data_IF_273387328416
#
_entry.id   IF_273387328416
#
_cell.length_a   1.000
_cell.length_b   1.000
_cell.length_c   1.000
_cell.angle_alpha   90.00
_cell.angle_beta   90.00
_cell.angle_gamma   90.00
#
_symmetry.space_group_name_H-M   'P 1'
#
loop_
_entity.id
_entity.type
_entity.pdbx_description
1 polymer ?
#
# COMPACT_ATOMS: atom_id res chain seq x y z
N UNK A 1 -2.59 21.08 -12.15
CA UNK A 1 -1.01 20.23 -11.88
C UNK A 1 -1.64 19.10 -10.71
N UNK A 2 -1.38 18.85 -9.43
CA UNK A 2 -1.57 18.00 -8.19
C UNK A 2 -2.99 17.07 -9.32
N UNK A 3 -4.22 17.46 -9.32
CA UNK A 3 -5.50 16.02 -9.75
C UNK A 3 -5.00 15.77 -11.11
N UNK A 4 -3.94 16.24 -12.05
CA UNK A 4 -3.93 16.81 -13.05
C UNK A 4 -2.48 15.05 -13.62
N UNK A 5 -1.93 15.40 -12.42
CA UNK A 5 -0.53 14.67 -12.43
C UNK A 5 -1.17 13.42 -11.81
N UNK A 6 -2.11 12.96 -11.09
CA UNK A 6 -2.52 12.20 -10.50
C UNK A 6 -3.47 11.06 -11.83
N UNK A 7 -4.14 11.96 -12.59
CA UNK A 7 -5.01 11.36 -13.25
C UNK A 7 -3.97 10.93 -14.81
N UNK A 8 -3.07 11.73 -14.92
CA UNK A 8 -2.11 11.04 -16.15
C UNK A 8 -1.59 9.53 -15.14
N UNK A 9 -0.84 9.81 -14.11
CA UNK A 9 -0.32 8.68 -13.70
C UNK A 9 -1.39 6.98 -13.59
N UNK A 10 -2.88 7.54 -13.19
CA UNK A 10 -3.81 6.36 -13.09
C UNK A 10 -4.00 6.28 -14.93
N UNK A 11 -3.89 6.83 -16.11
CA UNK A 11 -4.03 6.41 -17.03
C UNK A 11 -2.20 5.80 -17.64
N UNK A 12 -1.73 6.32 -17.09
CA UNK A 12 -0.10 5.54 -17.38
C UNK A 12 -0.44 4.33 -17.16
N UNK A 13 -0.85 3.65 -15.36
CA UNK A 13 -0.56 2.68 -15.39
C UNK A 13 -1.39 1.49 -15.54
N UNK A 14 -2.51 2.08 -16.54
CA UNK A 14 -3.61 1.43 -17.15
C UNK A 14 -2.87 0.56 -18.47
N UNK A 15 -1.92 1.75 -18.76
CA UNK A 15 -1.35 1.36 -20.31
C UNK A 15 -0.31 0.91 -20.01
N UNK A 16 0.52 1.44 -19.41
CA UNK A 16 2.09 0.79 -19.61
C UNK A 16 2.72 0.73 -18.05
N UNK A 17 3.33 -0.48 -18.20
CA UNK A 17 4.63 -0.07 -17.35
C UNK A 17 5.13 1.19 -16.76
N UNK A 18 5.43 1.11 -15.51
CA UNK A 18 6.36 2.37 -14.89
C UNK A 18 7.81 2.13 -14.52
N UNK A 19 8.41 1.16 -14.63
CA UNK A 19 9.73 0.53 -13.80
C UNK A 19 10.21 1.26 -13.04
N UNK A 20 9.28 0.69 -11.78
CA UNK A 20 9.80 1.57 -10.39
C UNK A 20 9.32 3.21 -10.22
N UNK A 21 9.49 3.69 -11.24
CA UNK A 21 8.27 5.58 -10.83
C UNK A 21 7.91 5.33 -9.92
N UNK A 22 6.86 4.51 -9.99
CA UNK A 22 5.52 4.45 -9.11
C UNK A 22 6.37 4.45 -7.76
N UNK A 23 6.88 3.71 -7.15
CA UNK A 23 7.78 3.28 -6.24
C UNK A 23 8.07 4.47 -5.65
N UNK A 24 9.46 5.25 -6.62
CA UNK A 24 10.06 6.36 -6.39
C UNK A 24 9.15 7.57 -6.14
N UNK A 25 8.17 7.68 -6.77
CA UNK A 25 6.80 8.59 -6.49
C UNK A 25 6.10 8.28 -4.96
N UNK A 26 6.44 7.37 -4.79
CA UNK A 26 5.77 7.11 -3.36
C UNK A 26 6.20 7.54 -2.42
N UNK A 27 7.53 7.04 -2.26
CA UNK A 27 8.91 7.23 -1.51
C UNK A 27 8.92 8.67 -1.33
N UNK A 28 8.85 9.57 -2.09
CA UNK A 28 9.49 10.68 -2.63
C UNK A 28 8.23 11.76 -1.84
N UNK A 29 6.69 10.99 -1.91
CA UNK A 29 5.98 11.79 -1.47
C UNK A 29 5.63 11.63 -0.06
N UNK A 30 6.27 10.55 0.57
CA UNK A 30 6.10 10.18 2.09
C UNK A 30 7.13 10.87 2.88
N UNK A 31 8.66 10.99 1.93
CA UNK A 31 9.45 11.50 2.62
C UNK A 31 9.46 12.88 3.04
N UNK A 32 8.76 13.63 1.83
CA UNK A 32 8.35 15.07 2.08
C UNK A 32 7.32 15.42 2.89
N UNK A 33 6.48 14.45 3.05
CA UNK A 33 5.62 14.72 4.62
C UNK A 33 6.60 14.26 5.85
N UNK A 34 7.45 13.39 5.72
CA UNK A 34 8.13 13.37 6.83
C UNK A 34 8.85 14.14 7.02
N UNK A 35 9.89 15.26 6.57
CA UNK A 35 10.84 16.31 6.53
C UNK A 35 9.88 17.57 6.31
N UNK A 36 8.68 17.27 6.05
CA UNK A 36 7.74 18.92 6.89
C UNK A 36 7.49 18.63 7.68
N UNK A 37 7.11 17.23 8.52
CA UNK A 37 6.51 17.56 9.97
C UNK A 37 7.74 17.95 10.79
N UNK A 38 9.35 17.04 10.27
CA UNK A 38 9.94 17.09 11.48
C UNK A 38 10.85 18.92 11.36
N UNK A 39 10.34 19.47 9.99
CA UNK A 39 10.89 20.98 10.38
C UNK A 39 9.53 21.41 11.01
N UNK A 40 8.35 21.10 11.14
CA UNK A 40 7.52 21.80 11.99
C UNK A 40 7.63 22.02 13.55
N UNK A 41 7.72 20.61 13.86
CA UNK A 41 8.76 20.42 15.15
C UNK A 41 9.25 21.10 15.40
N UNK A 42 10.62 21.78 14.59
CA UNK A 42 11.72 22.99 14.61
C UNK A 42 11.04 24.09 14.86
N UNK A 43 9.86 24.22 14.80
CA UNK A 43 8.77 25.39 14.89
C UNK A 43 9.38 26.32 13.83
N UNK A 44 9.56 25.41 12.71
CA UNK A 44 9.65 26.24 11.29
C UNK A 44 8.55 26.58 10.91
N UNK A 45 7.70 27.43 10.05
CA UNK A 45 6.86 27.86 9.29
C UNK A 45 6.07 27.04 8.29
N UNK A 46 6.29 25.78 8.39
CA UNK A 46 6.44 24.72 7.15
C UNK A 46 4.65 23.82 7.46
N UNK A 47 3.72 24.45 8.43
CA UNK A 47 2.40 23.79 8.66
C UNK A 47 1.99 23.42 7.45
N UNK A 48 2.25 24.29 5.82
CA UNK A 48 1.53 24.28 5.09
C UNK A 48 1.62 23.16 4.19
N UNK A 49 3.00 22.90 4.51
CA UNK A 49 3.72 22.22 3.02
C UNK A 49 3.91 20.68 4.12
N UNK A 50 3.12 20.57 5.30
CA UNK A 50 3.05 19.37 5.78
C UNK A 50 1.31 18.61 5.78
N UNK A 51 0.60 19.83 5.73
CA UNK A 51 -0.45 19.39 5.07
C UNK A 51 -0.77 19.16 3.70
N UNK A 52 0.21 20.34 2.85
CA UNK A 52 -0.04 19.75 1.75
C UNK A 52 0.76 18.20 1.11
N UNK A 53 1.22 17.91 1.57
CA UNK A 53 2.24 16.64 1.58
C UNK A 53 1.37 15.44 2.32
N UNK A 54 0.64 15.77 3.06
CA UNK A 54 -0.32 14.68 3.62
C UNK A 54 -1.51 14.32 2.64
N UNK A 55 -1.51 15.63 1.93
CA UNK A 55 -3.42 15.64 1.04
C UNK A 55 -2.43 14.69 -0.18
N UNK A 56 -1.44 15.19 -0.22
CA UNK A 56 -0.98 14.55 -1.71
C UNK A 56 -0.78 12.10 -1.23
N UNK A 57 -0.40 12.53 -0.14
CA UNK A 57 -0.61 10.96 0.04
C UNK A 57 -1.48 10.33 0.38
N UNK A 58 -2.42 10.97 1.02
CA UNK A 58 -4.58 10.71 0.83
C UNK A 58 -4.49 10.26 -0.65
N UNK A 59 -4.51 11.41 -1.46
CA UNK A 59 -5.42 11.33 -2.47
C UNK A 59 -4.44 10.16 -3.53
N UNK A 60 -2.72 10.49 -3.54
CA UNK A 60 -1.84 8.88 -4.02
C UNK A 60 -2.86 7.80 -4.21
N UNK A 61 -3.00 7.86 -2.46
CA UNK A 61 -3.22 6.26 -2.23
C UNK A 61 -4.66 5.70 -2.41
N UNK A 62 -5.40 7.17 -2.05
CA UNK A 62 -6.72 6.97 -2.78
C UNK A 62 -6.82 6.05 -4.33
N UNK A 63 -6.11 7.47 -4.98
CA UNK A 63 -6.28 6.82 -6.33
C UNK A 63 -5.85 5.06 -6.67
N UNK A 64 -4.72 4.73 -6.31
CA UNK A 64 -4.16 3.62 -6.39
C UNK A 64 -5.08 2.51 -5.66
N UNK A 65 -5.92 2.91 -4.82
CA UNK A 65 -7.11 1.85 -4.35
C UNK A 65 -7.92 1.92 -5.38
N UNK A 66 -8.78 2.99 -6.40
CA UNK A 66 -9.51 2.81 -6.63
C UNK A 66 -8.81 2.39 -8.39
N UNK A 67 -7.65 2.12 -8.87
CA UNK A 67 -7.30 1.39 -9.69
C UNK A 67 -7.39 -0.10 -8.93
N UNK A 68 -7.03 -0.33 -8.23
CA UNK A 68 -7.53 -1.88 -7.71
C UNK A 68 -8.51 -2.26 -7.97
N UNK A 69 -9.42 -1.25 -6.85
CA UNK A 69 -10.52 -1.85 -7.17
C UNK A 69 -11.65 -2.26 -8.09
N UNK A 70 -11.18 -1.26 -9.10
CA UNK A 70 -12.04 -1.35 -10.40
C UNK A 70 -10.99 -2.99 -11.25
N UNK A 71 -9.86 -3.32 -10.90
CA UNK A 71 -9.03 -4.25 -11.16
C UNK A 71 -10.00 -5.93 -10.92
N UNK A 72 -10.66 -5.86 -9.53
CA UNK A 72 -10.92 -6.98 -8.76
C UNK A 72 -12.43 -6.92 -9.26
N UNK A 73 -13.39 -6.05 -9.40
CA UNK A 73 -14.66 -5.79 -9.32
C UNK A 73 -15.01 -6.61 -10.92
N UNK A 74 -13.83 -6.96 -11.96
CA UNK A 74 -14.28 -7.38 -13.12
C UNK A 74 -14.38 -8.90 -12.75
N UNK A 75 -13.61 -9.36 -11.41
CA UNK A 75 -14.11 -10.85 -11.26
C UNK A 75 -14.61 -10.81 -10.41
N UNK A 76 -15.55 -10.30 -9.54
CA UNK A 76 -16.85 -9.95 -8.60
C UNK A 76 -17.86 -10.63 -9.18
N UNK A 77 -17.92 -10.52 -10.80
CA UNK A 77 -19.39 -10.90 -11.22
C UNK A 77 -19.09 -11.92 -11.98
N UNK A 78 -18.11 -12.23 -11.88
CA UNK A 78 -18.25 -13.83 -12.86
C UNK A 78 -18.54 -15.11 -11.76
N UNK A 79 -19.05 -16.04 -11.83
CA UNK A 79 -19.71 -17.20 -11.18
C UNK A 79 -18.91 -17.78 -10.90
N UNK A 80 -18.62 -18.01 -9.36
CA UNK A 80 -18.05 -18.83 -8.73
C UNK A 80 -17.80 -20.48 -9.30
N UNK A 81 -18.49 -20.81 -9.84
CA UNK A 81 -18.72 -22.31 -10.55
C UNK A 81 -17.82 -23.17 -10.86
N UNK A 82 -16.99 -22.39 -11.56
CA UNK A 82 -15.63 -22.94 -11.91
C UNK A 82 -14.42 -23.28 -10.24
N UNK A 83 -14.69 -24.54 -9.96
CA UNK A 83 -14.25 -24.46 -8.16
C UNK A 83 -12.45 -25.17 -8.98
N UNK A 84 -12.02 -24.63 -10.30
CA UNK A 84 -10.65 -25.00 -10.77
C UNK A 84 -9.45 -23.98 -10.30
N UNK A 85 -9.90 -22.91 -10.52
CA UNK A 85 -8.52 -22.30 -10.00
C UNK A 85 -8.16 -22.10 -8.74
N UNK A 86 -7.20 -23.02 -8.74
CA UNK A 86 -6.62 -23.81 -7.71
C UNK A 86 -5.76 -22.28 -7.04
N UNK A 87 -4.99 -21.76 -7.93
CA UNK A 87 -3.81 -20.81 -7.64
C UNK A 87 -4.51 -19.33 -7.29
N UNK A 88 -5.28 -18.79 -7.64
CA UNK A 88 -5.78 -17.03 -7.14
C UNK A 88 -5.35 -16.04 -8.13
N UNK A 89 -4.29 -16.67 -8.87
CA UNK A 89 -2.79 -15.65 -9.44
C UNK A 89 -3.40 -15.28 -10.66
N UNK A 90 -4.19 -15.99 -11.42
CA UNK A 90 -4.89 -15.37 -12.59
C UNK A 90 -6.20 -14.38 -12.41
N UNK A 91 -6.46 -14.19 -11.15
CA UNK A 91 -7.42 -13.32 -11.03
C UNK A 91 -6.11 -11.48 -10.29
N UNK A 92 -5.07 -12.10 -10.32
CA UNK A 92 -4.17 -11.27 -10.32
C UNK A 92 -3.64 -10.21 -11.52
N UNK A 93 -4.60 -9.30 -12.12
CA UNK A 93 -4.13 -7.92 -13.65
C UNK A 93 -2.95 -7.89 -13.53
N UNK A 94 -2.62 -7.51 -15.04
CA UNK A 94 -1.56 -6.84 -15.20
C UNK A 94 -1.05 -5.17 -14.24
N UNK A 95 -2.46 -4.67 -14.38
CA UNK A 95 -2.47 -3.47 -13.55
C UNK A 95 -2.44 -3.38 -12.03
N UNK A 96 -3.49 -4.44 -11.46
CA UNK A 96 -3.33 -5.03 -10.18
C UNK A 96 -1.54 -5.37 -9.53
N UNK A 97 -0.75 -5.82 -10.72
CA UNK A 97 0.83 -6.09 -10.39
C UNK A 97 1.61 -4.73 -10.54
N UNK A 98 1.22 -3.71 -11.53
CA UNK A 98 1.72 -2.68 -11.13
C UNK A 98 1.70 -2.13 -9.70
N UNK A 99 0.65 -1.46 -9.38
CA UNK A 99 0.28 -0.93 -7.79
C UNK A 99 0.17 -1.73 -6.75
N UNK A 100 0.06 -3.19 -6.45
CA UNK A 100 0.38 -3.65 -5.11
C UNK A 100 1.87 -3.34 -4.50
N UNK A 101 2.44 -3.20 -5.02
CA UNK A 101 4.01 -2.94 -4.05
C UNK A 101 3.62 -1.72 -3.68
N UNK A 102 3.12 -0.68 -4.18
CA UNK A 102 2.91 0.89 -3.90
C UNK A 102 1.78 0.82 -2.74
N UNK A 103 1.26 0.17 -3.04
CA UNK A 103 -0.04 0.40 -1.99
C UNK A 103 0.61 -0.69 -0.89
N UNK A 104 1.20 -1.50 -0.64
CA UNK A 104 1.93 -1.97 0.98
C UNK A 104 2.65 -0.72 1.51
N UNK A 105 3.40 0.12 0.21
CA UNK A 105 4.12 0.95 0.75
C UNK A 105 3.08 2.08 1.42
N UNK A 106 2.19 2.15 0.94
CA UNK A 106 0.95 3.16 1.33
C UNK A 106 0.42 2.80 2.53
N UNK A 107 0.10 1.66 3.05
CA UNK A 107 -0.78 0.64 3.76
C UNK A 107 0.25 0.63 5.40
N UNK A 108 1.59 0.75 4.99
CA UNK A 108 2.70 1.03 6.18
C UNK A 108 2.50 2.47 6.11
N UNK A 109 2.67 3.62 5.66
CA UNK A 109 2.43 4.80 5.52
C UNK A 109 0.98 4.65 6.70
N UNK A 110 -0.43 4.77 6.32
CA UNK A 110 -1.35 4.81 7.08
C UNK A 110 -1.74 4.06 8.21
N UNK A 111 -0.51 3.25 8.75
CA UNK A 111 -0.50 2.38 9.71
C UNK A 111 0.58 3.68 10.96
N UNK A 112 1.53 3.70 10.12
CA UNK A 112 2.35 4.87 11.04
C UNK A 112 1.69 6.11 11.34
N UNK A 113 0.52 6.69 10.52
CA UNK A 113 0.20 8.20 10.58
C UNK A 113 -1.26 7.95 10.79
N UNK A 114 -2.39 6.63 11.52
CA UNK A 114 -3.57 6.42 11.46
C UNK A 114 -4.05 7.79 12.18
N UNK A 115 -3.34 7.39 13.67
CA UNK A 115 -3.81 8.76 14.81
C UNK A 115 -3.63 10.05 14.46
N UNK A 116 -2.66 10.46 13.55
CA UNK A 116 -3.20 11.80 13.14
C UNK A 116 -4.05 11.97 11.92
N UNK A 117 -4.37 10.65 11.26
CA UNK A 117 -5.56 11.14 10.32
C UNK A 117 -6.86 10.92 10.75
N UNK A 118 -6.64 10.09 12.20
CA UNK A 118 -8.42 10.33 12.55
C UNK A 118 -8.29 11.38 13.36
N UNK A 119 -7.60 12.17 14.07
CA UNK A 119 -7.91 13.15 14.82
C UNK A 119 -8.43 14.71 13.69
N UNK A 120 -7.52 14.44 12.53
CA UNK A 120 -8.23 15.33 11.23
C UNK A 120 -9.37 15.20 10.66
N UNK A 121 -9.58 13.72 10.74
CA UNK A 121 -11.25 13.23 10.50
C UNK A 121 -12.30 14.16 11.57
N UNK A 122 -12.22 14.09 12.62
CA UNK A 122 -12.75 14.96 13.56
C UNK A 122 -13.08 16.32 13.07
N UNK A 123 -12.18 17.07 12.84
CA UNK A 123 -12.03 18.82 12.17
C UNK A 123 -12.99 18.80 10.64
N UNK A 124 -14.53 18.83 11.12
CA UNK A 124 -15.27 18.38 9.98
C UNK A 124 -15.73 19.33 9.19
N UNK A 125 -14.94 20.64 8.69
CA UNK A 125 -15.03 21.45 7.70
C UNK A 125 -13.40 21.40 7.01
N UNK A 126 -12.67 20.71 6.69
CA UNK A 126 -11.38 20.67 6.21
C UNK A 126 -11.53 19.82 4.50
N UNK A 127 -10.98 19.92 3.45
CA UNK A 127 -11.07 19.63 2.16
C UNK A 127 -10.48 17.88 2.62
N UNK A 128 -9.19 18.11 3.90
CA UNK A 128 -8.95 16.81 3.96
C UNK A 128 -9.81 16.30 4.84
N UNK A 129 -10.21 16.47 5.55
CA UNK A 129 -11.18 15.90 6.07
C UNK A 129 -11.87 14.68 5.55
N UNK A 130 -12.62 14.50 4.57
CA UNK A 130 -13.44 14.33 3.54
C UNK A 130 -12.82 13.51 2.93
N UNK A 131 -11.52 13.89 2.07
CA UNK A 131 -10.38 13.06 1.39
C UNK A 131 -9.81 12.06 2.29
N UNK A 132 -9.60 12.35 3.98
CA UNK A 132 -9.20 11.26 4.66
C UNK A 132 -10.43 10.16 5.04
N UNK A 133 -11.45 10.76 4.72
CA UNK A 133 -12.99 9.71 5.09
C UNK A 133 -13.18 8.67 3.77
N UNK A 134 -13.01 9.82 2.55
CA UNK A 134 -13.07 8.63 1.46
C UNK A 134 -11.99 7.29 0.93
N UNK A 135 -10.66 8.10 1.70
CA UNK A 135 -9.52 7.11 1.74
C UNK A 135 -10.15 5.89 2.44
N UNK A 136 -10.25 5.93 3.41
CA UNK A 136 -10.70 5.45 5.18
C UNK A 136 -11.87 3.91 3.74
N UNK A 137 -13.06 4.89 3.77
CA UNK A 137 -13.94 4.03 3.02
C UNK A 137 -13.33 3.02 1.79
N UNK A 138 -12.41 3.59 0.88
CA UNK A 138 -11.94 3.16 0.08
C UNK A 138 -10.91 2.18 -0.12
N UNK A 139 -10.26 2.04 1.22
CA UNK A 139 -8.89 1.29 2.08
C UNK A 139 -9.79 0.27 2.36
N UNK A 140 -11.03 0.35 3.27
CA UNK A 140 -11.95 -0.78 3.77
C UNK A 140 -12.47 -2.01 2.75
N UNK A 141 -13.17 -1.13 1.56
CA UNK A 141 -13.69 -2.22 0.38
C UNK A 141 -12.70 -2.46 0.22
N UNK A 142 -11.88 -2.45 -0.36
CA UNK A 142 -10.29 -3.16 -1.22
C UNK A 142 -10.10 -3.87 -1.07
N UNK A 143 -10.16 -3.95 1.05
CA UNK A 143 -9.64 -5.00 1.87
C UNK A 143 -10.84 -6.32 1.47
N UNK A 144 -12.10 -5.71 1.65
CA UNK A 144 -13.20 -6.75 2.02
C UNK A 144 -13.45 -7.35 0.63
N UNK A 145 -13.00 -6.45 -0.38
CA UNK A 145 -13.20 -7.50 -1.80
C UNK A 145 -11.90 -8.26 -2.02
N UNK A 146 -10.44 -7.90 -1.58
CA UNK A 146 -9.35 -8.53 -1.59
C UNK A 146 -9.74 -10.57 -0.64
N UNK A 147 -10.57 -9.89 1.06
CA UNK A 147 -10.99 -11.08 1.39
C UNK A 147 -11.37 -12.19 0.31
N UNK A 148 -12.67 -11.57 -0.09
CA UNK A 148 -13.81 -12.67 -0.54
C UNK A 148 -13.61 -13.23 -2.17
N UNK A 149 -12.30 -12.24 -2.43
CA UNK A 149 -11.70 -12.70 -3.80
C UNK A 149 -10.56 -13.81 -4.08
N UNK A 150 -9.74 -13.76 -2.84
CA UNK A 150 -8.51 -14.96 -2.51
C UNK A 150 -8.99 -15.37 -0.84
N UNK A 151 -9.15 -17.15 -1.14
CA UNK A 151 -8.62 -17.19 -0.11
C UNK A 151 -7.28 -17.21 1.08
N UNK A 152 -7.04 -15.76 1.35
CA UNK A 152 -5.99 -14.76 2.13
C UNK A 152 -5.37 -16.06 3.19
N UNK A 153 -6.03 -16.61 3.97
CA UNK A 153 -5.72 -17.60 5.20
C UNK A 153 -4.70 -18.86 4.18
N UNK A 154 -5.03 -19.42 3.37
CA UNK A 154 -4.24 -20.16 2.55
C UNK A 154 -3.39 -19.94 1.68
N UNK A 155 -2.79 -18.21 1.11
CA UNK A 155 -1.90 -18.03 0.36
C UNK A 155 -0.35 -17.75 1.21
N UNK A 156 0.37 -18.32 0.41
CA UNK A 156 1.82 -18.75 0.91
C UNK A 156 2.52 -17.56 0.70
N UNK A 157 3.37 -17.85 2.91
CA UNK A 157 4.50 -16.88 3.20
C UNK A 157 5.44 -16.81 2.11
N UNK A 158 6.37 -15.61 1.89
CA UNK A 158 7.56 -15.45 1.39
C UNK A 158 8.19 -15.08 2.70
N UNK A 159 9.35 -16.00 2.34
CA UNK A 159 10.66 -16.01 3.38
C UNK A 159 11.79 -14.50 3.07
N UNK A 160 11.57 -14.30 2.39
CA UNK A 160 12.85 -13.15 2.10
C UNK A 160 11.75 -11.92 1.73
N UNK A 161 12.64 -10.37 1.43
CA UNK A 161 11.98 -9.51 1.08
C UNK A 161 11.94 -9.36 -0.36
N UNK A 162 10.54 -8.60 -0.81
CA UNK A 162 10.18 -8.48 -1.58
C UNK A 162 11.04 -7.57 -1.92
N UNK A 163 11.06 -6.86 -3.24
CA UNK A 163 11.93 -5.74 -4.30
C UNK A 163 11.16 -4.34 -3.42
N UNK A 164 10.04 -4.10 -3.14
CA UNK A 164 9.87 -3.07 -2.40
C UNK A 164 10.29 -2.98 -1.19
N UNK A 165 10.23 -4.11 -0.38
CA UNK A 165 10.74 -4.05 0.78
C UNK A 165 12.06 -3.84 1.16
N UNK A 166 13.44 -4.13 0.34
CA UNK A 166 14.46 -4.29 0.00
C UNK A 166 14.68 -2.39 -0.16
N UNK A 167 13.89 -2.05 -1.16
CA UNK A 167 13.92 -0.63 -1.26
C UNK A 167 12.99 0.32 -0.04
N UNK A 168 12.92 0.09 0.75
CA UNK A 168 12.24 0.32 2.32
C UNK A 168 13.28 0.49 3.17
N UNK A 169 14.45 -0.88 3.18
CA UNK A 169 15.36 -0.60 4.26
C UNK A 169 16.01 0.25 4.15
N UNK A 170 15.91 0.66 5.48
CA UNK A 170 16.31 2.14 6.18
C UNK A 170 15.83 3.51 6.09
N UNK A 171 14.79 3.53 5.10
CA UNK A 171 13.89 4.44 4.45
C UNK A 171 12.64 4.90 6.28
N UNK A 172 13.73 6.23 7.03
CA UNK A 172 13.18 6.01 8.51
C UNK A 172 11.48 6.43 8.39
N UNK A 173 10.80 6.86 7.58
CA UNK A 173 9.64 7.23 7.14
C UNK A 173 8.63 6.23 7.68
N UNK A 174 8.89 4.92 7.05
CA UNK A 174 8.44 3.59 7.28
C UNK A 174 8.94 2.72 8.31
N UNK A 175 9.90 3.47 9.15
CA UNK A 175 10.33 2.43 10.63
C UNK A 175 9.85 2.83 11.64
N UNK A 176 8.97 1.85 11.61
CA UNK A 176 8.47 1.98 13.03
C UNK A 176 7.86 0.59 13.69
N UNK A 177 7.73 0.65 15.05
CA UNK A 177 7.34 -0.79 15.91
C UNK A 177 6.10 -1.50 15.01
N UNK A 178 4.60 -1.02 14.45
CA UNK A 178 4.01 -1.44 14.21
C UNK A 178 4.39 -1.68 12.36
N UNK A 179 4.99 -1.76 11.70
CA UNK A 179 5.44 -1.79 10.87
C UNK A 179 7.02 -2.87 10.14
N UNK A 180 7.35 -3.04 11.50
CA UNK A 180 8.85 -4.04 11.86
C UNK A 180 8.34 -4.99 11.32
N UNK A 181 7.48 -5.75 11.68
CA UNK A 181 7.17 -7.18 11.29
C UNK A 181 7.22 -7.65 9.73
N UNK A 182 6.68 -6.37 8.55
CA UNK A 182 7.13 -6.64 7.32
C UNK A 182 8.65 -7.47 6.95
N UNK A 183 9.46 -6.52 7.88
CA UNK A 183 11.02 -6.91 7.19
C UNK A 183 11.63 -8.47 8.33
N UNK A 184 10.69 -9.08 8.57
CA UNK A 184 11.30 -10.47 9.55
C UNK A 184 10.36 -11.80 9.22
N UNK A 185 10.96 -12.89 9.45
CA UNK A 185 10.40 -13.97 9.65
C UNK A 185 9.59 -14.10 10.51
N UNK A 186 8.21 -15.63 10.10
CA UNK A 186 7.86 -15.65 11.32
C UNK A 186 8.46 -16.09 12.62
N UNK A 187 9.82 -16.23 12.53
CA UNK A 187 10.91 -16.92 13.72
C UNK A 187 11.51 -15.91 14.15
N UNK A 188 11.10 -13.96 14.09
CA UNK A 188 11.37 -13.04 14.05
C UNK A 188 12.79 -12.88 13.87
N UNK A 189 13.31 -13.66 13.21
CA UNK A 189 14.68 -13.06 12.54
C UNK A 189 14.49 -11.87 11.12
N UNK A 190 16.03 -10.90 10.75
CA UNK A 190 15.39 -10.34 9.77
C UNK A 190 15.31 -11.38 8.15
N UNK A 191 14.52 -10.75 7.46
CA UNK A 191 14.29 -11.85 6.12
C UNK A 191 15.58 -11.40 5.59
N UNK A 192 16.24 -12.11 4.92
CA UNK A 192 17.44 -12.34 3.68
C UNK A 192 17.00 -11.52 2.41
N UNK A 193 17.65 -11.14 1.83
CA UNK A 193 17.83 -10.34 0.57
C UNK A 193 17.15 -10.83 -0.75
N UNK A 194 16.65 -10.71 -1.84
CA UNK A 194 16.03 -11.72 -2.73
C UNK A 194 18.04 -12.62 -3.39
N UNK A 195 18.75 -11.50 -3.74
CA UNK A 195 19.55 -11.71 -4.11
C UNK A 195 20.91 -12.26 -3.17
N UNK A 196 20.55 -12.60 -2.07
CA UNK A 196 21.72 -12.70 -1.24
C UNK A 196 22.31 -15.03 -1.29
N UNK A 197 22.98 -15.16 -0.91
CA UNK A 197 23.59 -16.62 -1.56
C UNK A 197 22.23 -17.19 -0.73
N UNK A 198 21.91 -18.50 -1.39
CA UNK A 198 21.17 -19.79 -1.33
C UNK A 198 19.90 -19.14 -0.80
N UNK A 199 19.30 -18.29 -1.51
CA UNK A 199 17.90 -17.43 -1.20
C UNK A 199 17.42 -18.49 -2.61
N UNK A 200 16.56 -19.51 -3.08
CA UNK A 200 15.91 -19.54 -3.96
C UNK A 200 14.56 -18.60 -4.17
N UNK A 201 14.36 -17.98 -4.97
CA UNK A 201 13.33 -16.51 -5.69
C UNK A 201 12.17 -17.46 -6.02
N UNK A 202 10.88 -17.27 -5.17
CA UNK A 202 9.48 -17.77 -5.53
C UNK A 202 9.13 -17.41 -6.57
N UNK A 203 8.33 -18.23 -7.70
CA UNK A 203 7.33 -17.75 -8.63
C UNK A 203 7.01 -16.16 -8.26
N UNK A 204 6.79 -15.37 -9.41
CA UNK A 204 6.21 -14.12 -9.07
C UNK A 204 4.92 -14.32 -8.71
N UNK A 205 4.06 -15.21 -9.27
CA UNK A 205 2.54 -15.10 -8.88
C UNK A 205 2.75 -15.44 -7.33
N UNK A 206 3.50 -16.67 -6.66
CA UNK A 206 3.61 -16.43 -5.19
C UNK A 206 4.07 -15.33 -4.56
N UNK A 207 5.09 -14.54 -4.97
CA UNK A 207 5.09 -13.14 -4.58
C UNK A 207 4.32 -12.17 -4.76
N UNK A 208 3.15 -12.20 -5.60
CA UNK A 208 1.98 -11.15 -5.74
C UNK A 208 1.12 -11.60 -5.14
N UNK A 209 0.80 -12.82 -5.02
CA UNK A 209 -0.57 -13.25 -3.74
C UNK A 209 0.13 -13.05 -2.31
N UNK A 210 1.26 -13.51 -2.24
CA UNK A 210 2.15 -12.75 -0.91
C UNK A 210 2.06 -11.11 -0.29
N UNK A 211 1.87 -10.23 -1.75
CA UNK A 211 1.61 -9.25 -1.43
C UNK A 211 0.22 -8.78 -1.13
N UNK A 212 -0.81 -9.69 -1.79
CA UNK A 212 -2.36 -9.68 -1.32
C UNK A 212 -2.41 -10.02 0.31
N UNK A 213 -2.39 -11.39 0.36
CA UNK A 213 -2.31 -11.65 1.78
C UNK A 213 -1.51 -10.55 3.01
N UNK A 214 -0.43 -10.05 2.43
CA UNK A 214 0.09 -8.86 4.04
C UNK A 214 -0.50 -7.84 3.54
N UNK A 215 -0.94 -7.46 2.61
CA UNK A 215 -2.02 -6.23 2.47
C UNK A 215 -2.78 -6.05 2.88
N UNK A 216 -3.64 -7.30 3.61
CA UNK A 216 -4.96 -7.99 4.10
C UNK A 216 -4.94 -7.48 5.17
N UNK A 217 -3.22 -8.58 5.82
CA UNK A 217 -3.40 -8.51 7.12
C UNK A 217 -3.09 -7.43 7.99
N UNK A 218 -2.55 -6.23 7.36
CA UNK A 218 -2.10 -5.05 7.81
C UNK A 218 -3.25 -4.16 7.95
N UNK A 219 -4.13 -4.57 6.85
CA UNK A 219 -5.32 -3.80 7.21
C UNK A 219 -6.52 -4.45 8.71
N UNK A 220 -6.06 -5.22 8.65
CA UNK A 220 -7.13 -6.15 10.01
C UNK A 220 -6.33 -6.03 11.29
N UNK A 221 -4.70 -5.68 11.24
CA UNK A 221 -3.99 -4.91 12.42
C UNK A 221 -4.47 -3.69 12.62
N UNK A 222 -4.40 -2.78 11.51
CA UNK A 222 -4.94 -1.64 11.79
C UNK A 222 -6.04 -1.19 12.81
N UNK A 223 -7.32 -2.57 12.18
CA UNK A 223 -8.63 -2.46 13.00
C UNK A 223 -8.47 -2.89 14.91
N UNK A 224 -7.30 -4.13 14.77
CA UNK A 224 -7.38 -3.99 16.35
C UNK A 224 -6.34 -3.83 16.90
N UNK A 225 -5.29 -2.90 16.52
CA UNK A 225 -4.39 -2.10 17.08
C UNK A 225 -5.22 -0.21 17.64
N UNK A 226 -6.49 -0.02 16.90
CA UNK A 226 -6.91 1.33 17.46
C UNK A 226 -8.33 1.40 17.46
#
# INVERSE_FOLDING_TARGET
MENEVLSQLAVDLKEKSLEGTLQKFVLINIAAEELAKARAAKNEPTHNAQLFFQRINVKTFFTLLQILLGELERFATEDNDSKESQHGSEKVTVVARRVLPALRNYSSWLTINCGSLTAQKQDKDTVLSVQVQELWKSYANTLTLLASTFDVPRLLEVEYLLEEDEETLGFSPLINEATKERYKTDKGTTKPRMLDPGIERNHPNIEMLFRIRQFVIEGLDLVVNN
#
